data_IF_534885511635
#
_entry.id   IF_534885511635
#
_cell.length_a   1.000
_cell.length_b   1.000
_cell.length_c   1.000
_cell.angle_alpha   90.00
_cell.angle_beta   90.00
_cell.angle_gamma   90.00
#
_symmetry.space_group_name_H-M   'P 1'
#
loop_
_entity.id
_entity.type
_entity.pdbx_description
1 polymer ?
#
# COMPACT_ATOMS: atom_id res chain seq x y z
N UNK A 1 -5.57 8.33 12.55
CA UNK A 1 -4.97 7.00 11.46
C UNK A 1 -4.25 7.36 10.16
N UNK A 2 -4.36 8.29 10.04
CA UNK A 2 -3.28 8.68 8.40
C UNK A 2 -2.09 8.88 8.75
N UNK A 3 -1.70 9.71 9.82
CA UNK A 3 -0.11 10.09 11.00
C UNK A 3 0.93 8.67 10.53
N UNK A 4 0.65 7.55 10.06
CA UNK A 4 1.55 6.59 10.51
C UNK A 4 1.84 6.12 8.98
N UNK A 5 1.25 6.15 8.10
CA UNK A 5 1.86 6.03 6.72
C UNK A 5 2.58 7.11 5.91
N UNK A 6 3.34 6.60 4.77
CA UNK A 6 4.59 7.87 4.26
C UNK A 6 3.95 8.99 3.40
N UNK A 7 2.36 8.56 2.75
CA UNK A 7 1.75 9.13 2.22
C UNK A 7 0.49 10.50 2.70
N UNK A 8 0.95 10.14 4.52
CA UNK A 8 0.04 10.91 5.50
C UNK A 8 -1.30 10.90 5.10
N UNK A 9 -2.07 10.32 4.68
CA UNK A 9 -3.13 10.57 4.37
C UNK A 9 -4.17 8.86 5.07
N UNK A 10 -5.43 9.23 5.38
CA UNK A 10 -6.21 8.14 5.24
C UNK A 10 -6.44 7.57 3.97
N UNK A 11 -6.40 6.12 3.56
CA UNK A 11 -6.81 5.93 2.51
C UNK A 11 -7.89 5.87 2.19
N UNK A 12 -8.33 5.72 0.76
CA UNK A 12 -9.67 5.75 0.63
C UNK A 12 -10.38 4.58 -0.61
N UNK A 13 -11.56 3.95 -0.74
CA UNK A 13 -12.06 2.97 -1.41
C UNK A 13 -11.33 2.90 -2.56
N UNK A 14 -11.22 3.99 -3.35
CA UNK A 14 -10.56 4.30 -4.59
C UNK A 14 -9.25 3.70 -4.62
N UNK A 15 -8.47 4.01 -3.53
CA UNK A 15 -7.36 3.75 -3.79
C UNK A 15 -6.99 2.26 -4.09
N UNK A 16 -7.81 1.07 -4.02
CA UNK A 16 -7.94 -0.15 -3.63
C UNK A 16 -8.37 -0.25 -5.22
N UNK A 17 -9.85 0.11 -5.29
CA UNK A 17 -10.61 0.12 -6.75
C UNK A 17 -9.63 0.26 -8.18
N UNK A 18 -8.98 0.91 -8.18
CA UNK A 18 -7.91 1.65 -9.17
C UNK A 18 -6.58 0.39 -9.16
N UNK A 19 -6.01 0.05 -8.54
CA UNK A 19 -5.20 -0.95 -8.51
C UNK A 19 -5.51 -2.27 -8.52
N UNK A 20 -7.17 -2.47 -8.47
CA UNK A 20 -8.02 -3.37 -9.14
C UNK A 20 -8.08 -3.89 -10.28
N UNK A 21 -8.84 -2.45 -10.65
CA UNK A 21 -8.73 -2.22 -12.46
C UNK A 21 -7.70 -2.34 -12.86
N UNK A 22 -6.39 -1.92 -12.86
CA UNK A 22 -5.11 -1.95 -12.88
C UNK A 22 -4.93 -3.55 -13.39
N UNK A 23 -5.13 -4.22 -12.13
CA UNK A 23 -4.57 -6.06 -12.40
C UNK A 23 -5.37 -6.64 -13.17
N UNK A 24 -6.94 -6.03 -13.22
CA UNK A 24 -7.77 -6.72 -14.25
C UNK A 24 -8.04 -6.39 -15.72
N UNK A 25 -6.91 -5.41 -15.78
CA UNK A 25 -6.80 -5.17 -17.46
C UNK A 25 -5.22 -6.06 -18.16
N UNK A 26 -5.82 -5.64 -19.64
CA UNK A 26 -4.51 -5.98 -20.29
C UNK A 26 -3.07 -5.66 -19.83
N UNK A 27 -2.99 -4.77 -19.38
CA UNK A 27 -1.78 -3.92 -19.06
C UNK A 27 -0.83 -4.66 -17.64
N UNK A 28 -1.62 -5.62 -17.16
CA UNK A 28 -1.35 -6.69 -16.06
C UNK A 28 -0.74 -7.91 -16.61
N UNK A 29 -1.04 -8.02 -18.18
CA UNK A 29 -1.14 -9.64 -18.44
C UNK A 29 -0.10 -10.45 -18.02
N UNK A 30 1.36 -10.21 -17.47
CA UNK A 30 2.13 -11.02 -16.77
C UNK A 30 2.47 -10.72 -15.79
N UNK A 31 1.39 -10.38 -15.00
CA UNK A 31 1.68 -10.69 -13.67
C UNK A 31 0.82 -11.25 -13.04
N UNK A 32 1.56 -12.50 -12.57
CA UNK A 32 1.08 -13.46 -11.71
C UNK A 32 1.93 -14.28 -10.51
N UNK A 33 0.68 -14.56 -9.27
CA UNK A 33 2.27 -14.82 -7.59
C UNK A 33 1.82 -13.50 -6.81
N UNK A 34 1.55 -12.60 -7.12
CA UNK A 34 1.96 -11.26 -6.61
C UNK A 34 1.06 -10.79 -5.30
N UNK A 35 1.35 -10.49 -4.38
CA UNK A 35 0.99 -9.28 -3.65
C UNK A 35 1.29 -8.20 -3.74
N UNK A 36 -0.01 -7.13 -4.24
CA UNK A 36 0.44 -5.77 -4.44
C UNK A 36 -0.03 -4.68 -3.14
N UNK A 37 0.50 -4.01 -2.42
CA UNK A 37 0.37 -3.57 -1.16
C UNK A 37 0.14 -2.04 -1.22
N UNK A 38 -1.46 -2.09 -0.63
CA UNK A 38 -1.78 -0.89 -0.82
C UNK A 38 -2.53 -0.07 0.13
N UNK A 39 -1.02 0.75 0.63
CA UNK A 39 -1.56 0.89 2.63
C UNK A 39 -0.92 2.34 2.38
N UNK A 40 -0.23 3.32 1.55
CA UNK A 40 -0.01 4.05 1.34
C UNK A 40 1.82 4.34 2.09
N UNK A 41 2.33 3.02 1.76
CA UNK A 41 3.87 3.12 2.39
C UNK A 41 3.86 2.12 3.78
N UNK A 42 2.91 1.93 4.57
CA UNK A 42 2.95 1.19 5.61
C UNK A 42 4.41 0.55 5.77
N UNK A 43 3.93 -0.78 4.84
CA UNK A 43 4.93 -1.91 4.79
C UNK A 43 6.49 -1.55 3.70
N UNK A 44 6.45 -0.39 3.45
CA UNK A 44 7.87 0.14 2.65
C UNK A 44 8.32 0.95 3.82
N UNK A 45 8.10 1.34 5.03
CA UNK A 45 8.72 1.72 6.29
C UNK A 45 9.91 0.78 6.75
N UNK A 46 9.39 -0.79 6.69
CA UNK A 46 10.52 -1.91 7.11
C UNK A 46 9.69 -2.52 8.24
N UNK A 47 9.07 -3.55 8.45
CA UNK A 47 8.79 -4.19 9.55
C UNK A 47 9.40 -4.17 11.01
N UNK A 48 10.49 -3.79 10.97
CA UNK A 48 11.98 -3.21 12.13
C UNK A 48 11.88 -1.93 12.44
N UNK A 49 11.47 -0.79 11.53
CA UNK A 49 11.10 0.48 11.64
C UNK A 49 10.33 1.08 12.28
N UNK A 50 10.46 0.31 13.86
CA UNK A 50 10.34 1.14 14.67
C UNK A 50 9.49 0.29 15.85
N UNK A 51 10.66 0.45 16.42
CA UNK A 51 10.31 -0.12 18.24
C UNK A 51 10.83 0.65 19.09
N UNK A 52 11.35 1.83 18.63
CA UNK A 52 11.71 2.85 18.97
C UNK A 52 11.24 4.35 19.43
N UNK A 53 10.22 4.71 18.99
CA UNK A 53 9.46 5.88 19.35
C UNK A 53 8.03 5.66 19.96
N UNK A 54 8.54 4.99 20.79
CA UNK A 54 8.31 5.06 22.89
C UNK A 54 9.09 5.92 23.27
N UNK A 55 9.11 7.52 22.63
CA UNK A 55 9.36 8.44 23.77
C UNK A 55 8.80 10.31 22.99
#
# INVERSE_FOLDING_TARGET
AGARSPIARIGTPEDVANVVVFLCSDKASFMTGEFVNVDGGVMAQGAWADLSRTK
#
